data_IF_035270641613
#
_entry.id   IF_035270641613
#
_cell.length_a   1.000
_cell.length_b   1.000
_cell.length_c   1.000
_cell.angle_alpha   90.00
_cell.angle_beta   90.00
_cell.angle_gamma   90.00
#
_symmetry.space_group_name_H-M   'P 1'
#
loop_
_entity.id
_entity.type
_entity.pdbx_description
1 polymer ?
#
# COMPACT_ATOMS: atom_id res chain seq x y z
N UNK A 1 -51.62 -18.39 37.44
CA UNK A 1 -52.13 -18.25 36.40
C UNK A 1 -51.01 -16.52 36.20
N UNK A 2 -49.69 -16.90 35.52
CA UNK A 2 -48.99 -16.01 35.51
C UNK A 2 -48.76 -15.63 34.41
N UNK A 3 -49.53 -14.53 33.08
CA UNK A 3 -49.25 -13.98 32.67
C UNK A 3 -47.69 -13.60 31.68
N UNK A 4 -46.75 -14.16 30.94
CA UNK A 4 -45.40 -13.05 30.95
C UNK A 4 -45.82 -12.37 29.92
N UNK A 5 -45.33 -11.58 29.83
CA UNK A 5 -45.45 -10.38 28.92
C UNK A 5 -44.04 -10.59 28.64
N UNK A 6 -43.86 -10.70 26.99
CA UNK A 6 -42.50 -10.62 26.23
C UNK A 6 -42.55 -9.53 25.81
N UNK A 7 -41.80 -8.28 26.14
CA UNK A 7 -41.23 -7.08 26.27
C UNK A 7 -40.66 -7.87 24.51
N UNK A 8 -41.04 -7.27 23.50
CA UNK A 8 -40.50 -6.80 22.23
C UNK A 8 -39.58 -6.08 22.36
N UNK A 9 -38.15 -6.25 21.84
CA UNK A 9 -37.02 -4.84 21.83
C UNK A 9 -37.31 -4.47 20.43
N UNK A 10 -38.62 -3.73 19.92
CA UNK A 10 -38.43 -3.11 18.75
C UNK A 10 -37.47 -2.06 18.78
N UNK A 11 -36.67 -1.38 17.65
CA UNK A 11 -36.39 -0.37 17.33
C UNK A 11 -34.93 -0.33 17.84
N UNK A 12 -33.89 -1.38 16.63
CA UNK A 12 -32.50 -0.88 16.12
C UNK A 12 -33.02 0.01 14.69
N UNK A 13 -32.50 0.99 14.90
CA UNK A 13 -32.84 2.22 14.45
C UNK A 13 -31.17 1.95 14.09
N UNK A 14 -31.60 1.66 12.33
CA UNK A 14 -30.03 1.24 11.65
C UNK A 14 -30.18 2.60 10.97
N UNK A 15 -29.95 3.91 11.06
CA UNK A 15 -29.81 5.14 10.07
C UNK A 15 -28.11 5.20 10.35
N UNK A 16 -27.21 4.30 10.97
CA UNK A 16 -26.27 5.05 10.56
C UNK A 16 -25.89 4.73 9.03
N UNK A 17 -25.89 5.90 8.33
CA UNK A 17 -25.70 6.78 6.89
C UNK A 17 -24.28 6.15 7.01
N UNK A 18 -24.11 5.19 5.85
CA UNK A 18 -22.64 4.80 5.73
C UNK A 18 -21.92 6.16 5.10
N UNK A 19 -20.68 6.21 5.67
CA UNK A 19 -19.89 7.28 5.53
C UNK A 19 -19.81 7.93 4.07
N UNK A 20 -20.20 9.21 3.35
CA UNK A 20 -20.43 9.60 1.95
C UNK A 20 -19.28 9.58 1.53
N UNK A 21 -18.50 9.60 2.15
CA UNK A 21 -16.71 9.41 1.53
C UNK A 21 -16.09 8.31 0.61
N UNK A 22 -17.35 8.16 0.05
CA UNK A 22 -17.10 6.94 -0.98
C UNK A 22 -17.76 7.03 -2.42
N UNK A 23 -18.12 8.53 -2.49
CA UNK A 23 -18.71 9.39 -3.62
C UNK A 23 -17.24 9.72 -4.15
N UNK A 24 -15.92 9.12 -4.34
CA UNK A 24 -15.19 8.70 -5.00
C UNK A 24 -15.10 8.72 -6.37
N UNK A 25 -15.79 9.59 -7.30
CA UNK A 25 -15.62 9.67 -8.66
C UNK A 25 -14.98 8.09 -8.98
N UNK A 26 -15.21 7.54 -9.66
CA UNK A 26 -14.74 6.67 -10.97
C UNK A 26 -14.46 7.67 -12.00
N UNK A 27 -13.16 8.75 -11.55
CA UNK A 27 -12.62 9.27 -12.82
C UNK A 27 -11.57 8.04 -13.31
N UNK A 28 -11.92 8.06 -14.60
CA UNK A 28 -11.04 7.05 -15.57
C UNK A 28 -9.35 7.98 -15.10
N UNK A 29 -8.40 7.34 -14.39
CA UNK A 29 -7.35 7.90 -14.46
C UNK A 29 -6.87 7.25 -15.49
N UNK A 30 -6.15 8.59 -16.03
CA UNK A 30 -5.56 8.80 -16.91
C UNK A 30 -4.47 7.69 -17.09
N UNK A 31 -4.74 6.27 -17.98
CA UNK A 31 -3.96 5.02 -17.43
C UNK A 31 -2.32 5.52 -17.78
N UNK A 32 -2.42 6.32 -18.24
CA UNK A 32 -0.66 7.18 -18.78
C UNK A 32 -0.10 7.61 -17.78
N UNK A 33 -1.04 8.74 -16.86
CA UNK A 33 -0.29 8.98 -15.54
C UNK A 33 -0.42 8.03 -14.53
N UNK A 34 -1.10 7.21 -14.37
CA UNK A 34 -1.11 6.27 -13.29
C UNK A 34 0.17 5.34 -13.60
N UNK A 35 0.34 4.82 -14.55
CA UNK A 35 1.28 3.63 -15.44
C UNK A 35 2.43 4.96 -15.01
N UNK A 36 3.13 5.81 -15.26
CA UNK A 36 4.36 6.88 -15.53
C UNK A 36 4.53 6.76 -13.46
N UNK A 37 3.34 7.36 -12.58
CA UNK A 37 3.02 7.45 -11.56
C UNK A 37 3.90 5.88 -10.50
N UNK A 38 2.93 4.45 -11.02
CA UNK A 38 3.51 3.21 -10.67
C UNK A 38 5.09 3.33 -10.80
N UNK A 39 5.35 3.46 -12.55
CA UNK A 39 7.02 3.06 -12.67
C UNK A 39 7.80 4.02 -11.65
N UNK A 40 7.59 5.20 -11.69
CA UNK A 40 8.45 5.96 -10.65
C UNK A 40 8.70 5.25 -9.37
N UNK A 41 7.54 4.93 -8.54
CA UNK A 41 7.57 4.52 -7.13
C UNK A 41 7.95 3.35 -6.88
N UNK A 42 7.88 2.45 -7.90
CA UNK A 42 8.56 1.03 -7.95
C UNK A 42 9.78 1.38 -8.38
N UNK A 43 10.36 2.38 -9.43
CA UNK A 43 11.69 1.95 -9.88
C UNK A 43 12.99 2.81 -8.56
N UNK A 44 12.07 3.72 -7.80
CA UNK A 44 12.46 3.93 -6.50
C UNK A 44 12.64 2.60 -5.48
N UNK A 45 11.38 1.78 -5.67
CA UNK A 45 11.92 1.12 -4.39
C UNK A 45 13.28 -0.40 -4.90
N UNK A 46 13.03 -0.67 -6.51
CA UNK A 46 14.84 -0.76 -6.87
C UNK A 46 15.30 -0.75 -6.17
N UNK A 47 15.76 0.87 -6.98
CA UNK A 47 17.04 1.73 -6.06
C UNK A 47 17.49 1.67 -5.16
N UNK A 48 16.59 1.51 -3.96
CA UNK A 48 16.10 1.54 -2.51
C UNK A 48 17.08 0.63 -1.99
N UNK A 49 16.26 -1.02 -2.17
CA UNK A 49 16.86 -2.22 -2.50
C UNK A 49 18.06 -2.54 -2.76
N UNK A 50 18.31 -2.00 -3.97
CA UNK A 50 19.98 -2.03 -4.12
C UNK A 50 20.76 -1.60 -3.47
N UNK A 51 20.60 -0.15 -3.15
CA UNK A 51 21.59 0.70 -2.68
C UNK A 51 21.74 0.07 -0.76
N UNK A 52 20.78 -0.80 -0.28
CA UNK A 52 20.59 -1.30 0.98
C UNK A 52 21.85 -2.54 1.00
N UNK A 53 21.96 -2.99 -0.27
CA UNK A 53 23.23 -3.79 -0.47
C UNK A 53 24.21 -3.55 -0.94
N UNK A 54 24.82 -2.29 -1.24
CA UNK A 54 25.91 -1.64 -1.50
C UNK A 54 26.19 -1.62 -3.51
N UNK A 55 24.77 -2.32 -3.72
CA UNK A 55 25.51 -2.28 -5.04
C UNK A 55 25.01 -1.15 -6.29
N UNK A 56 26.21 -1.55 -7.33
CA UNK A 56 26.18 -0.41 -8.58
C UNK A 56 24.79 -1.20 -9.60
N UNK A 57 24.45 0.07 -10.20
CA UNK A 57 23.15 -0.54 -11.10
C UNK A 57 24.06 -1.71 -12.41
N UNK A 58 25.72 -1.84 -12.35
CA UNK A 58 26.18 -2.39 -13.32
C UNK A 58 26.12 -3.91 -12.55
N UNK A 59 26.42 -4.03 -11.64
CA UNK A 59 25.91 -5.31 -10.46
C UNK A 59 25.04 -5.66 -10.23
N UNK A 60 23.79 -4.98 -10.40
CA UNK A 60 22.63 -5.91 -11.09
C UNK A 60 22.37 -6.01 -11.96
N UNK A 61 22.44 -5.18 -13.27
CA UNK A 61 22.66 -5.69 -14.29
C UNK A 61 23.42 -6.83 -14.48
N UNK A 62 24.57 -7.47 -14.03
CA UNK A 62 25.02 -8.64 -14.51
C UNK A 62 24.22 -9.59 -13.92
N UNK A 63 23.89 -9.56 -12.93
CA UNK A 63 22.99 -10.58 -12.02
C UNK A 63 21.93 -10.73 -12.74
N UNK A 64 21.07 -9.82 -13.71
CA UNK A 64 20.19 -10.30 -14.40
C UNK A 64 20.11 -10.36 -15.67
N UNK A 65 20.97 -10.45 -16.42
CA UNK A 65 21.81 -10.61 -17.56
C UNK A 65 20.93 -9.58 -18.34
N UNK A 66 21.33 -8.53 -17.74
CA UNK A 66 20.37 -7.54 -18.90
C UNK A 66 21.13 -6.01 -19.10
N UNK A 67 21.05 -5.02 -19.61
CA UNK A 67 21.90 -3.82 -19.94
C UNK A 67 21.78 -2.91 -18.69
N UNK A 68 22.75 -2.10 -18.03
CA UNK A 68 22.50 -1.43 -16.79
C UNK A 68 22.04 -0.14 -17.16
N UNK A 69 21.83 0.26 -18.59
CA UNK A 69 20.76 1.31 -18.89
C UNK A 69 19.27 0.66 -18.55
N UNK A 70 19.15 -0.42 -18.70
CA UNK A 70 17.66 -1.11 -18.73
C UNK A 70 17.45 -0.87 -16.77
N UNK A 71 18.15 -1.28 -16.34
CA UNK A 71 18.25 -1.19 -14.69
C UNK A 71 18.02 0.24 -14.59
N UNK A 72 18.76 1.89 -14.86
CA UNK A 72 18.69 2.53 -14.69
C UNK A 72 17.81 3.13 -15.04
N UNK A 73 16.64 2.58 -16.39
CA UNK A 73 15.43 2.67 -17.03
C UNK A 73 14.60 2.92 -15.94
N UNK A 74 14.67 0.99 -15.57
CA UNK A 74 13.98 0.29 -14.75
C UNK A 74 13.48 1.70 -13.19
N UNK A 75 14.88 2.09 -12.62
CA UNK A 75 14.78 2.95 -11.09
C UNK A 75 14.35 4.67 -11.67
N UNK A 76 14.58 5.06 -12.54
CA UNK A 76 13.84 6.26 -13.61
C UNK A 76 12.55 6.29 -13.47
N UNK A 77 11.92 4.93 -13.64
CA UNK A 77 10.45 4.79 -13.59
C UNK A 77 10.08 5.16 -15.17
N UNK A 78 10.88 5.16 -16.00
CA UNK A 78 11.05 5.50 -17.62
C UNK A 78 10.11 3.79 -18.07
N UNK A 79 10.51 3.01 -17.81
CA UNK A 79 9.83 1.52 -18.20
C UNK A 79 9.73 0.34 -17.42
N UNK A 80 8.09 0.00 -16.85
CA UNK A 80 8.17 -1.04 -15.99
C UNK A 80 8.81 -2.21 -16.59
N UNK A 81 8.98 -2.88 -15.56
CA UNK A 81 9.82 -4.29 -15.76
C UNK A 81 8.41 -5.53 -15.76
N UNK A 82 8.55 -6.40 -16.93
CA UNK A 82 7.54 -7.51 -17.02
C UNK A 82 7.08 -8.21 -15.38
N UNK A 83 6.37 -8.51 -15.34
CA UNK A 83 6.48 -9.50 -13.91
C UNK A 83 7.03 -10.55 -13.87
N UNK A 84 7.88 -11.43 -14.79
CA UNK A 84 9.42 -12.08 -15.20
C UNK A 84 10.13 -11.54 -14.19
N UNK A 85 10.63 -10.25 -15.14
CA UNK A 85 11.55 -9.89 -14.83
C UNK A 85 11.45 -8.78 -13.48
N UNK A 86 10.20 -8.47 -12.84
CA UNK A 86 10.20 -7.66 -11.10
C UNK A 86 10.34 -9.05 -10.33
N UNK A 87 9.67 -10.19 -10.82
CA UNK A 87 10.01 -11.48 -9.93
C UNK A 87 11.52 -11.97 -9.65
N UNK A 88 12.26 -12.05 -10.72
CA UNK A 88 14.31 -11.80 -11.39
C UNK A 88 14.55 -10.96 -10.33
N UNK A 89 14.04 -9.53 -10.10
CA UNK A 89 14.61 -8.27 -9.60
C UNK A 89 14.41 -8.94 -8.02
N UNK A 90 13.42 -9.06 -7.73
CA UNK A 90 12.92 -9.33 -6.08
C UNK A 90 13.76 -10.77 -5.67
N UNK A 91 14.19 -11.47 -6.47
CA UNK A 91 15.03 -12.75 -6.23
C UNK A 91 16.50 -12.35 -5.71
N UNK A 92 16.80 -11.76 -7.08
CA UNK A 92 18.16 -11.27 -6.68
C UNK A 92 18.42 -9.68 -5.54
N UNK A 93 17.18 -8.74 -5.22
CA UNK A 93 17.49 -8.20 -4.34
C UNK A 93 16.98 -8.60 -2.88
N UNK A 94 16.93 -10.14 -3.02
CA UNK A 94 16.48 -10.98 -1.45
C UNK A 94 14.80 -10.04 -0.77
N UNK A 95 14.30 -10.00 -1.39
CA UNK A 95 13.34 -9.39 -1.24
C UNK A 95 11.76 -10.25 -1.84
N UNK A 96 10.58 -9.65 -1.82
CA UNK A 96 9.75 -10.30 -2.31
C UNK A 96 8.80 -9.36 -3.66
N UNK A 97 8.47 -9.60 -4.81
CA UNK A 97 7.78 -8.84 -5.66
C UNK A 97 6.77 -8.21 -5.30
N UNK A 98 6.01 -8.65 -3.92
CA UNK A 98 4.81 -8.67 -3.19
C UNK A 98 5.36 -7.03 -2.41
N UNK A 99 6.34 -6.79 -2.01
CA UNK A 99 7.09 -6.08 -1.62
C UNK A 99 7.54 -4.82 -2.10
N UNK A 100 7.81 -4.99 -3.29
CA UNK A 100 8.80 -4.22 -4.32
C UNK A 100 7.56 -3.47 -4.68
N UNK A 101 6.11 -4.12 -4.89
CA UNK A 101 4.38 -3.91 -5.12
C UNK A 101 3.86 -3.11 -4.30
N UNK A 102 4.30 -3.48 -2.81
CA UNK A 102 3.07 -2.77 -2.12
C UNK A 102 3.20 -1.44 -1.44
N UNK A 103 4.65 -0.78 -1.64
CA UNK A 103 4.79 0.58 -1.75
C UNK A 103 4.92 1.19 -2.65
N UNK A 104 4.64 0.60 -4.40
CA UNK A 104 4.13 1.24 -5.06
C UNK A 104 2.87 1.72 -5.31
N UNK A 105 2.19 1.01 -4.70
CA UNK A 105 1.04 1.63 -4.39
C UNK A 105 0.51 2.65 -3.73
N UNK A 106 -0.48 3.41 -4.27
CA UNK A 106 -1.12 4.71 -3.14
C UNK A 106 -2.67 4.67 -3.12
N UNK A 107 -3.53 2.99 -4.02
CA UNK A 107 -4.74 3.08 -2.79
C UNK A 107 -5.00 3.23 -1.62
N UNK A 108 -5.96 4.15 -1.40
CA UNK A 108 -6.62 4.29 0.02
C UNK A 108 -6.32 2.86 1.02
N UNK A 109 -7.21 1.73 -0.39
CA UNK A 109 -7.22 0.29 0.46
C UNK A 109 -6.16 -0.45 0.66
N UNK A 110 -5.00 -0.11 0.31
CA UNK A 110 -3.87 -1.05 0.29
C UNK A 110 -3.16 0.05 1.41
N UNK A 111 -3.03 1.21 2.14
CA UNK A 111 -3.17 2.01 2.90
C UNK A 111 -3.48 1.26 4.12
N UNK A 112 -4.66 1.02 3.94
CA UNK A 112 -5.57 0.51 5.04
C UNK A 112 -4.99 -0.97 5.39
N UNK A 113 -4.85 -1.30 4.66
CA UNK A 113 -4.55 -3.19 4.93
C UNK A 113 -3.27 -2.99 5.17
N UNK A 114 -1.86 -2.02 5.19
CA UNK A 114 -0.89 -1.81 5.86
C UNK A 114 -0.87 -1.78 7.15
N UNK A 115 -2.16 -0.22 7.40
CA UNK A 115 -2.26 -0.28 8.90
C UNK A 115 -2.87 -1.03 9.63
N UNK A 116 -3.97 -2.10 9.35
CA UNK A 116 -4.30 -3.07 9.74
C UNK A 116 -3.02 -4.04 9.99
N UNK A 117 -2.26 -4.67 9.17
CA UNK A 117 -1.23 -5.59 9.04
C UNK A 117 -0.60 -5.13 10.45
N UNK A 118 -0.28 -3.84 10.74
CA UNK A 118 0.94 -2.94 11.97
C UNK A 118 -0.13 -3.15 13.01
N UNK A 119 -1.39 -2.98 13.19
CA UNK A 119 -2.10 -2.53 14.32
C UNK A 119 -1.97 -4.55 14.84
N UNK A 120 -2.22 -5.28 14.19
CA UNK A 120 -2.69 -6.71 14.10
C UNK A 120 -1.21 -7.33 15.20
N UNK A 121 -0.27 -6.68 15.03
CA UNK A 121 0.86 -7.11 15.74
C UNK A 121 1.09 -6.40 17.33
N UNK A 122 0.30 -5.38 17.56
CA UNK A 122 -0.08 -5.13 18.54
C UNK A 122 -0.63 -5.63 19.70
N UNK A 123 -0.40 -5.34 21.41
CA UNK A 123 -1.66 -5.39 22.11
C UNK A 123 -2.66 -4.63 21.61
N UNK A 124 -3.81 -5.25 22.42
CA UNK A 124 -5.26 -4.26 22.23
C UNK A 124 -5.37 -2.69 22.63
N UNK A 125 -4.61 -2.55 23.68
CA UNK A 125 -3.92 -1.28 24.37
C UNK A 125 -3.04 -0.11 23.84
N UNK A 126 -1.52 -1.45 22.81
CA UNK A 126 -1.12 -0.33 22.43
C UNK A 126 -2.12 -0.02 20.83
N UNK A 127 -2.88 -0.79 20.39
CA UNK A 127 -3.62 -0.60 19.35
C UNK A 127 -4.62 0.44 19.48
N UNK A 128 -5.17 0.50 20.32
CA UNK A 128 -6.31 1.39 20.96
C UNK A 128 -5.19 3.19 21.49
N UNK A 129 -3.91 2.56 21.81
CA UNK A 129 -3.13 4.17 21.86
C UNK A 129 -2.50 4.80 20.30
N UNK A 130 -1.96 3.77 19.51
CA UNK A 130 -1.94 3.78 17.96
C UNK A 130 -3.22 4.92 17.30
N UNK A 131 -4.38 4.41 17.49
CA UNK A 131 -5.51 4.69 16.86
C UNK A 131 -5.77 6.19 17.13
N UNK A 132 -5.68 6.30 18.83
CA UNK A 132 -6.21 7.62 19.31
C UNK A 132 -4.58 8.59 18.36
N UNK A 133 -3.64 8.39 18.57
CA UNK A 133 -2.73 9.20 18.14
C UNK A 133 -2.87 9.56 16.61
N UNK A 134 -2.99 8.61 15.69
CA UNK A 134 -3.82 8.97 13.89
C UNK A 134 -4.93 10.09 14.46
N UNK A 135 -5.70 9.58 14.85
CA UNK A 135 -6.82 10.45 14.89
C UNK A 135 -6.17 12.25 15.15
N UNK A 136 -5.77 11.96 16.56
CA UNK A 136 -5.17 13.54 16.76
C UNK A 136 -4.39 14.03 15.55
N UNK A 137 -3.70 13.18 14.96
CA UNK A 137 -2.90 13.71 14.02
C UNK A 137 -3.50 14.57 12.96
N UNK A 138 -4.63 13.41 12.55
CA UNK A 138 -5.37 13.73 11.19
C UNK A 138 -5.98 15.09 11.41
N UNK A 139 -6.75 15.18 12.46
CA UNK A 139 -7.30 16.41 12.74
C UNK A 139 -6.41 17.26 12.92
N UNK A 140 -5.26 17.37 13.72
CA UNK A 140 -4.56 18.82 13.50
C UNK A 140 -3.89 19.06 12.28
N UNK A 141 -3.96 18.28 10.66
CA UNK A 141 -3.49 18.22 9.75
C UNK A 141 -4.39 18.80 9.03
N UNK A 142 -6.17 18.55 9.73
CA UNK A 142 -7.20 19.73 8.41
C UNK A 142 -7.55 20.66 8.82
N UNK A 143 -6.30 21.27 9.72
CA UNK A 143 -6.13 22.94 9.74
C UNK A 143 -5.43 23.60 9.40
#
# INVERSE_FOLDING_TARGET
MLSINILHPSSFDTQSQPCELFKGTTEMVDSASGRQQLGKRLGRRIAEHRKAIDWTQDQLAERLNVDAETISRFERGVTLPSLVTLDSLAAVLKTSAADLLSMASVAPSDQAIQISAWLACLSEKDSEFVMDQIKRLCNHLQH
#
